data_IF_219996720706
#
_entry.id   IF_219996720706
#
_cell.length_a   1.000
_cell.length_b   1.000
_cell.length_c   1.000
_cell.angle_alpha   90.00
_cell.angle_beta   90.00
_cell.angle_gamma   90.00
#
_symmetry.space_group_name_H-M   'P 1'
#
loop_
_entity.id
_entity.type
_entity.pdbx_description
1 polymer ?
#
# COMPACT_ATOMS: atom_id res chain seq x y z
N UNK A 1 2.86 -10.62 -2.69
CA UNK A 1 3.14 -9.16 -2.23
C UNK A 1 3.35 -8.53 -2.96
N UNK A 2 4.65 -9.36 -3.82
CA UNK A 2 5.24 -8.47 -4.77
C UNK A 2 4.41 -8.22 -6.25
N UNK A 3 3.52 -9.25 -6.36
CA UNK A 3 2.92 -9.25 -7.38
C UNK A 3 1.68 -8.77 -7.32
N UNK A 4 0.95 -8.83 -6.43
CA UNK A 4 -0.19 -7.36 -5.73
C UNK A 4 0.56 -6.58 -6.24
N UNK A 5 1.56 -5.36 -5.92
CA UNK A 5 2.22 -4.25 -5.79
C UNK A 5 2.15 -4.02 -7.69
N UNK A 6 2.18 -4.99 -8.40
CA UNK A 6 2.51 -4.94 -9.78
C UNK A 6 1.05 -4.60 -10.04
N UNK A 7 -0.27 -5.70 -9.74
CA UNK A 7 -1.36 -4.95 -10.39
C UNK A 7 -1.74 -4.42 -10.03
N UNK A 8 -1.67 -3.85 -8.67
CA UNK A 8 -2.70 -2.35 -7.82
C UNK A 8 -2.29 -1.28 -8.47
N UNK A 9 -0.40 -1.19 -8.94
CA UNK A 9 -0.13 -0.40 -9.92
C UNK A 9 -0.67 0.08 -11.30
N UNK A 10 -0.92 -1.25 -11.82
CA UNK A 10 -1.37 -1.78 -13.17
C UNK A 10 -2.88 -0.84 -12.94
N UNK A 11 -3.70 -0.97 -11.93
CA UNK A 11 -4.81 -0.23 -12.16
C UNK A 11 -4.89 0.85 -11.73
N UNK A 12 -4.12 1.34 -11.18
CA UNK A 12 -3.42 2.89 -10.94
C UNK A 12 -3.35 3.85 -12.61
N UNK A 13 -2.36 2.91 -13.23
CA UNK A 13 -2.23 3.50 -14.45
C UNK A 13 -3.19 3.97 -15.23
N UNK A 14 -3.93 2.92 -14.81
CA UNK A 14 -5.65 2.75 -16.07
C UNK A 14 -5.60 3.88 -15.98
N UNK A 15 -5.93 4.86 -14.78
CA UNK A 15 -6.49 5.70 -14.82
C UNK A 15 -5.50 7.21 -15.19
N UNK A 16 -4.70 7.09 -16.03
CA UNK A 16 -3.88 7.99 -16.60
C UNK A 16 -2.64 8.52 -15.72
N UNK A 17 -2.58 7.08 -14.32
CA UNK A 17 -1.52 8.29 -13.53
C UNK A 17 -0.28 7.14 -13.45
N UNK A 18 0.98 8.08 -13.46
CA UNK A 18 2.26 7.40 -13.37
C UNK A 18 2.30 6.79 -11.64
N UNK A 19 3.16 5.41 -11.72
CA UNK A 19 3.26 4.82 -10.95
C UNK A 19 4.80 4.37 -10.33
N UNK A 20 5.64 4.34 -9.72
CA UNK A 20 6.59 4.02 -9.04
C UNK A 20 6.62 2.82 -8.51
N UNK A 21 7.01 1.96 -8.50
CA UNK A 21 7.29 0.60 -7.52
C UNK A 21 8.46 0.09 -7.17
N UNK A 22 8.93 0.40 -6.06
CA UNK A 22 9.83 0.06 -5.03
C UNK A 22 10.14 -0.90 -4.00
N UNK A 23 10.89 -1.41 -3.05
CA UNK A 23 11.48 -2.44 -2.71
C UNK A 23 11.83 -1.45 -1.48
N UNK A 24 10.80 -1.68 -0.33
CA UNK A 24 11.11 -1.06 1.09
C UNK A 24 12.71 -0.69 1.35
N UNK A 25 12.94 -1.69 0.75
CA UNK A 25 14.80 -2.22 1.26
C UNK A 25 15.92 -1.25 0.38
N UNK A 26 14.85 -0.52 -0.38
CA UNK A 26 15.75 0.20 -1.43
C UNK A 26 15.71 1.82 -0.82
N UNK A 27 14.72 2.08 -0.25
CA UNK A 27 14.48 3.57 0.30
C UNK A 27 15.05 3.63 1.96
N UNK A 28 15.91 4.21 1.63
CA UNK A 28 17.32 4.80 2.75
C UNK A 28 16.66 5.92 3.60
N UNK A 29 16.23 6.66 3.01
CA UNK A 29 16.09 8.49 3.08
C UNK A 29 14.77 8.66 2.89
N UNK A 30 14.23 9.84 3.90
CA UNK A 30 13.09 10.37 3.73
C UNK A 30 12.66 10.77 2.34
N UNK A 31 13.93 11.37 1.68
CA UNK A 31 13.64 12.56 0.25
C UNK A 31 13.01 11.42 -0.43
N UNK A 32 13.76 10.45 -0.90
CA UNK A 32 12.97 9.23 -1.63
C UNK A 32 11.44 9.16 -1.92
N UNK A 33 11.07 9.51 -0.40
CA UNK A 33 9.34 9.80 -0.52
C UNK A 33 8.51 11.16 -0.76
N UNK A 34 9.58 11.93 -1.17
CA UNK A 34 8.92 12.93 -1.73
C UNK A 34 8.23 13.07 -2.94
N UNK A 35 7.28 14.01 -2.93
CA UNK A 35 7.03 14.76 -4.86
C UNK A 35 5.89 13.66 -5.11
N UNK A 36 5.13 12.48 -4.61
CA UNK A 36 4.33 11.99 -5.22
C UNK A 36 3.25 12.63 -4.07
N UNK A 37 1.96 12.34 -5.18
CA UNK A 37 0.94 12.28 -5.03
C UNK A 37 0.07 11.33 -3.89
N UNK A 38 0.48 10.34 -4.35
CA UNK A 38 -0.24 8.89 -3.19
C UNK A 38 0.66 8.53 -2.63
N UNK A 39 0.31 7.65 -1.83
CA UNK A 39 1.58 6.33 -1.41
C UNK A 39 0.72 4.97 -1.34
N UNK A 40 1.32 3.56 -1.87
CA UNK A 40 0.21 2.83 -1.24
C UNK A 40 1.41 1.86 -1.14
N UNK A 41 1.47 1.21 0.23
CA UNK A 41 1.99 0.01 1.38
C UNK A 41 1.66 -1.07 1.18
N UNK A 42 2.38 -2.38 0.52
CA UNK A 42 2.53 -3.22 1.05
C UNK A 42 3.35 -4.24 1.78
N UNK A 43 2.92 -5.31 2.42
CA UNK A 43 3.12 -5.70 3.17
C UNK A 43 2.62 -7.17 3.62
N UNK A 44 3.18 -8.28 3.79
CA UNK A 44 2.77 -9.74 4.00
C UNK A 44 2.11 -9.83 5.55
N UNK A 45 1.41 -10.48 5.84
CA UNK A 45 1.43 -10.82 7.74
C UNK A 45 2.08 -11.54 8.24
N UNK A 46 2.87 -11.54 8.75
CA UNK A 46 3.51 -13.01 9.87
C UNK A 46 3.25 -12.67 11.56
N UNK A 47 2.97 -13.77 12.05
CA UNK A 47 2.50 -13.95 13.41
C UNK A 47 1.41 -12.58 13.51
N UNK A 48 0.96 -12.47 12.91
CA UNK A 48 -0.14 -11.58 12.72
C UNK A 48 0.56 -10.07 13.20
N UNK A 49 1.64 -9.35 12.32
CA UNK A 49 1.94 -9.00 12.18
C UNK A 49 2.98 -8.04 11.02
N UNK A 50 2.97 -7.18 11.23
CA UNK A 50 3.82 -7.18 9.57
C UNK A 50 5.69 -6.98 9.87
N UNK A 51 6.12 -6.91 8.65
CA UNK A 51 7.67 -7.41 8.79
C UNK A 51 8.54 -6.23 9.91
N UNK A 52 9.54 -6.39 10.42
CA UNK A 52 10.21 -5.66 10.94
C UNK A 52 11.06 -4.49 9.79
N UNK A 53 11.32 -5.26 8.79
CA UNK A 53 11.58 -3.79 7.36
C UNK A 53 10.99 -3.20 7.73
N UNK A 54 9.66 -3.29 7.44
CA UNK A 54 8.19 -2.93 7.45
C UNK A 54 8.15 -1.88 8.23
N UNK A 55 7.84 -2.16 9.82
CA UNK A 55 8.15 -1.10 10.95
C UNK A 55 9.28 -0.13 10.88
N UNK A 56 10.45 -0.55 10.09
CA UNK A 56 11.35 0.36 10.62
C UNK A 56 10.79 1.56 9.24
N UNK A 57 10.87 0.94 8.11
CA UNK A 57 10.23 1.92 6.77
C UNK A 57 8.86 2.78 7.03
N UNK A 58 7.69 2.59 8.70
CA UNK A 58 6.96 3.40 8.81
C UNK A 58 7.46 4.65 9.25
N UNK A 59 8.66 4.42 10.18
CA UNK A 59 9.46 5.69 10.94
C UNK A 59 9.88 6.51 9.44
N UNK A 60 10.77 6.19 8.90
CA UNK A 60 11.04 6.58 7.90
C UNK A 60 10.00 7.73 6.62
N UNK A 61 8.95 7.04 6.33
CA UNK A 61 7.44 7.80 5.96
C UNK A 61 7.03 8.97 6.98
N UNK A 62 6.99 8.77 8.47
CA UNK A 62 6.62 9.43 9.00
C UNK A 62 7.47 10.89 9.21
N UNK A 63 8.95 10.87 8.57
CA UNK A 63 9.79 11.70 8.79
C UNK A 63 9.60 12.57 7.39
N UNK A 64 9.15 11.81 6.48
CA UNK A 64 8.94 12.27 5.43
C UNK A 64 7.39 13.51 4.96
N UNK A 65 7.28 13.32 5.86
CA UNK A 65 5.72 14.63 6.40
C UNK A 65 4.64 14.15 4.72
N UNK A 66 3.66 13.00 5.30
CA UNK A 66 2.76 13.17 3.90
C UNK A 66 1.62 12.93 4.23
N UNK A 67 1.16 13.96 4.95
CA UNK A 67 0.06 14.49 5.86
C UNK A 67 -0.84 14.93 4.43
N UNK A 68 -2.03 14.62 4.40
CA UNK A 68 -3.24 14.85 3.13
C UNK A 68 -2.42 14.48 2.21
N UNK A 69 -1.61 13.76 1.88
CA UNK A 69 -1.26 12.79 0.22
C UNK A 69 -2.02 11.77 0.52
N UNK A 70 -2.48 11.07 0.05
CA UNK A 70 -3.75 9.81 -0.40
C UNK A 70 -2.74 8.57 -0.52
N UNK A 71 -3.22 7.66 0.56
CA UNK A 71 -2.87 6.66 1.09
C UNK A 71 -3.75 5.22 0.92
N UNK A 72 -2.75 4.05 0.70
CA UNK A 72 -3.52 2.51 0.59
C UNK A 72 -2.49 2.13 1.47
N UNK A 73 -3.05 0.45 1.70
CA UNK A 73 -2.52 -0.40 2.01
C UNK A 73 -2.62 -1.64 1.84
N UNK A 74 -2.18 -2.72 1.37
CA UNK A 74 -2.22 -3.80 1.08
C UNK A 74 -1.18 -4.98 1.52
N UNK A 75 -1.60 -6.50 1.47
CA UNK A 75 -0.77 -7.40 1.42
C UNK A 75 -1.35 -8.60 1.35
N UNK A 76 -0.57 -9.99 1.60
CA UNK A 76 -1.21 -11.51 1.22
C UNK A 76 -0.71 -11.70 2.78
N UNK A 77 -1.39 -12.59 2.72
CA UNK A 77 -1.75 -13.64 3.88
C UNK A 77 -2.03 -15.05 3.71
N UNK A 78 -1.70 -15.85 5.18
CA UNK A 78 -1.78 -17.49 5.39
C UNK A 78 -2.79 -17.82 5.89
N UNK A 79 -2.47 -17.27 7.37
CA UNK A 79 -3.68 -17.01 9.06
C UNK A 79 -4.45 -15.91 8.38
N UNK A 80 -3.94 -14.77 9.05
CA UNK A 80 -4.59 -13.87 9.07
C UNK A 80 -4.36 -12.58 8.09
N UNK A 81 -4.60 -11.43 8.41
CA UNK A 81 -4.64 -10.56 7.27
C UNK A 81 -4.08 -9.33 8.19
N UNK A 82 -3.58 -8.73 9.30
CA UNK A 82 -3.74 -8.00 10.33
C UNK A 82 -2.69 -7.16 9.85
N UNK A 83 -1.12 -7.52 9.30
CA UNK A 83 -0.40 -6.22 8.61
C UNK A 83 -0.98 -4.73 8.27
N UNK A 84 -1.42 -5.12 6.92
CA UNK A 84 -2.37 -4.19 6.13
C UNK A 84 -2.83 -3.02 6.63
N UNK A 85 -3.96 -3.71 7.65
CA UNK A 85 -5.10 -2.74 8.82
C UNK A 85 -4.33 -1.93 9.60
N UNK A 86 -3.03 -2.54 10.02
CA UNK A 86 -2.62 -2.04 11.30
C UNK A 86 -1.58 -0.50 10.57
N UNK A 87 -1.21 -1.09 9.43
CA UNK A 87 -0.53 0.33 8.67
C UNK A 87 -1.33 1.64 8.02
N UNK A 88 -2.46 0.66 7.37
CA UNK A 88 -3.69 1.83 7.05
C UNK A 88 -3.68 2.54 8.49
N UNK A 89 -4.00 2.18 9.32
CA UNK A 89 -4.59 3.24 10.54
C UNK A 89 -3.49 4.02 10.97
N UNK A 90 -1.76 3.48 10.97
CA UNK A 90 -0.54 4.16 11.24
C UNK A 90 -0.62 5.33 9.86
N UNK A 91 -0.91 4.95 8.95
CA UNK A 91 -1.21 6.23 7.72
C UNK A 91 -2.02 7.28 8.04
N UNK A 92 -3.55 6.73 8.72
CA UNK A 92 -4.19 7.59 8.91
C UNK A 92 -4.49 8.43 10.08
N UNK A 93 -4.10 7.99 11.10
CA UNK A 93 -4.34 8.47 12.67
C UNK A 93 -2.67 8.79 12.97
N UNK A 94 -1.55 8.54 12.30
CA UNK A 94 -0.87 9.37 12.47
C UNK A 94 0.00 9.94 11.87
N UNK A 95 0.22 9.40 10.36
CA UNK A 95 0.54 10.24 9.36
C UNK A 95 -0.41 11.67 9.06
N UNK A 96 -1.49 11.21 9.03
CA UNK A 96 -2.78 12.40 8.79
C UNK A 96 -2.89 12.17 7.11
N UNK A 97 -2.92 10.95 6.65
CA UNK A 97 -2.86 10.93 5.13
C UNK A 97 -4.65 10.74 4.53
N UNK A 98 -4.87 10.91 3.78
CA UNK A 98 -6.53 10.71 3.04
C UNK A 98 -5.92 9.56 2.80
N UNK A 99 -6.87 8.60 3.74
CA UNK A 99 -6.89 7.06 3.14
C UNK A 99 -7.90 6.83 1.90
N UNK A 100 -7.49 5.66 1.28
CA UNK A 100 -8.49 5.07 0.34
C UNK A 100 -10.19 4.67 0.77
N UNK A 101 -11.46 4.93 0.53
CA UNK A 101 -12.28 4.88 0.98
C UNK A 101 -12.69 3.26 0.94
N UNK A 102 -11.66 2.36 0.13
CA UNK A 102 -11.65 0.72 0.43
C UNK A 102 -11.45 0.14 1.18
N UNK A 103 -10.63 0.94 2.08
CA UNK A 103 -9.76 0.74 3.35
C UNK A 103 -8.50 -0.42 2.93
N UNK A 104 -8.05 -1.08 3.85
CA UNK A 104 -7.09 -1.98 3.95
C UNK A 104 -7.70 -3.21 2.77
N UNK A 105 -6.68 -3.55 2.35
CA UNK A 105 -7.08 -4.82 1.13
C UNK A 105 -6.12 -5.98 1.30
N UNK A 106 -6.56 -7.14 1.76
CA UNK A 106 -5.89 -8.34 1.67
C UNK A 106 -6.39 -9.34 0.88
N UNK A 107 -5.65 -10.00 0.59
CA UNK A 107 -5.80 -11.31 -0.08
C UNK A 107 -4.93 -12.38 0.64
N UNK A 108 -5.67 -13.80 0.44
CA UNK A 108 -5.05 -14.96 0.70
C UNK A 108 -4.04 -15.36 -0.16
N UNK A 109 -3.09 -15.72 0.45
CA UNK A 109 -1.53 -16.42 -0.62
C UNK A 109 -2.31 -17.05 -1.49
N UNK A 110 -2.90 -17.91 -1.33
CA UNK A 110 -3.78 -19.26 -2.45
C UNK A 110 -4.26 -18.04 -3.94
N UNK A 111 -4.64 -17.04 -3.01
CA UNK A 111 -5.31 -16.45 -4.54
C UNK A 111 -4.75 -14.96 -5.29
N UNK A 112 -3.22 -14.84 -4.91
CA UNK A 112 -2.53 -14.28 -5.81
C UNK A 112 -2.02 -14.02 -6.99
N UNK A 113 -2.22 -15.81 -7.15
CA UNK A 113 -2.06 -16.05 -8.82
C UNK A 113 -3.27 -15.84 -9.59
N UNK A 114 -4.08 -16.28 -8.62
CA UNK A 114 -5.73 -16.33 -9.34
C UNK A 114 -6.02 -15.27 -10.44
N UNK A 115 -6.91 -15.01 -11.27
CA UNK A 115 -7.45 -14.48 -12.14
C UNK A 115 -8.43 -13.17 -11.01
N UNK A 116 -9.09 -13.79 -10.31
CA UNK A 116 -10.16 -12.85 -9.64
C UNK A 116 -9.04 -11.82 -8.35
N UNK A 117 -7.87 -13.30 -7.76
CA UNK A 117 -7.32 -11.85 -6.65
C UNK A 117 -6.23 -10.60 -7.31
N UNK A 118 -5.94 -11.01 -8.78
CA UNK A 118 -5.29 -9.95 -9.86
C UNK A 118 -6.18 -8.87 -10.06
N UNK A 119 -7.38 -9.38 -10.26
CA UNK A 119 -8.52 -8.18 -10.53
C UNK A 119 -8.87 -7.71 -9.64
N UNK A 120 -8.64 -8.37 -8.14
CA UNK A 120 -8.95 -7.33 -6.85
C UNK A 120 -8.02 -5.99 -6.80
N UNK A 121 -6.59 -6.65 -6.72
CA UNK A 121 -6.07 -6.03 -6.53
C UNK A 121 -5.79 -4.74 -7.70
N UNK A 122 -6.07 -4.90 -8.68
CA UNK A 122 -6.07 -3.95 -9.95
C UNK A 122 -7.65 -3.05 -9.40
N UNK A 123 -8.60 -3.46 -8.92
CA UNK A 123 -9.78 -2.49 -8.47
C UNK A 123 -9.34 -1.96 -7.31
N UNK A 124 -8.21 -2.40 -6.48
CA UNK A 124 -7.87 -1.45 -5.24
C UNK A 124 -7.10 -0.44 -6.10
N UNK A 125 -6.22 -0.60 -6.81
CA UNK A 125 -5.36 0.32 -7.48
C UNK A 125 -6.44 1.47 -8.13
N UNK A 126 -7.39 1.40 -8.77
CA UNK A 126 -8.74 1.98 -9.60
C UNK A 126 -9.60 2.79 -8.25
N UNK A 127 -9.50 2.23 -7.00
CA UNK A 127 -9.60 3.32 -5.75
C UNK A 127 -8.59 4.21 -5.39
N UNK A 128 -7.92 3.90 -5.63
CA UNK A 128 -6.57 4.77 -5.27
C UNK A 128 -7.02 5.92 -6.27
N UNK A 129 -7.17 5.88 -7.26
CA UNK A 129 -7.62 6.94 -8.59
C UNK A 129 -8.89 7.88 -8.21
N UNK A 130 -9.86 7.18 -7.15
CA UNK A 130 -11.07 8.05 -7.17
C UNK A 130 -10.75 8.99 -6.05
N UNK A 131 -9.83 8.60 -5.10
CA UNK A 131 -9.27 8.91 -3.94
C UNK A 131 -8.71 10.54 -4.60
N UNK A 132 -7.56 10.39 -5.61
CA UNK A 132 -6.86 10.90 -6.18
C UNK A 132 -7.84 11.93 -6.53
N UNK A 133 -8.66 11.84 -7.10
CA UNK A 133 -9.37 12.85 -7.64
C UNK A 133 -10.54 13.58 -7.17
N UNK A 134 -11.09 13.47 -5.90
CA UNK A 134 -11.58 14.12 -4.93
C UNK A 134 -10.58 15.31 -3.88
#
# INVERSE_FOLDING_TARGET
TEKMAEFVAEGIRMGGNEVDIKKISALKKEDSLKGYDAYVVGCPTYHRDMTGGMKTFLFLMEKAGLEGKVGGAFGSYTHSGDAPGIIYDTMEYVFKMKMSDLGSFNLKEALVGDKEGLRACQDYGKGINEKLAK
#
